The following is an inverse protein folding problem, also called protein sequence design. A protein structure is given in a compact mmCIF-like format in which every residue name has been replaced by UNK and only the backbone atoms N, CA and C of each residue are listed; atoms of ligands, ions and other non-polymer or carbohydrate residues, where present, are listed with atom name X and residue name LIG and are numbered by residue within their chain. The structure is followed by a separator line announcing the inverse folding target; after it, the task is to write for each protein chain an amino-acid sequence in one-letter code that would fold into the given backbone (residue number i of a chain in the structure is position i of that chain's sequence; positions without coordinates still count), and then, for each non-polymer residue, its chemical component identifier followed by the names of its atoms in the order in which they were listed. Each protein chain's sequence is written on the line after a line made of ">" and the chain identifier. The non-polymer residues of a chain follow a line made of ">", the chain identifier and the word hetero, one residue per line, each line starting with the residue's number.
data_IF_455776780869
#
_entry.id   IF_455776780869
#
_cell.length_a   1.000
_cell.length_b   1.000
_cell.length_c   1.000
_cell.angle_alpha   90.00
_cell.angle_beta   90.00
_cell.angle_gamma   90.00
#
_symmetry.space_group_name_H-M   'P 1'
#
loop_
_entity.id
_entity.type
_entity.pdbx_description
1 polymer ?
#
# COMPACT_ATOMS: atom_id res chain seq x y z
N UNK A 1 13.31 8.88 -21.66
CA UNK A 1 13.73 8.00 -22.82
C UNK A 1 15.38 7.36 -22.41
N UNK A 2 14.99 5.99 -21.36
CA UNK A 2 16.18 5.63 -20.78
C UNK A 2 16.35 4.15 -20.39
N UNK A 3 15.79 3.64 -21.36
CA UNK A 3 15.26 2.40 -20.80
C UNK A 3 16.04 1.35 -21.66
N UNK A 4 17.40 1.69 -22.54
CA UNK A 4 18.25 1.18 -23.55
C UNK A 4 18.66 0.44 -22.63
N UNK A 5 19.48 0.61 -21.66
CA UNK A 5 21.08 -0.16 -21.15
C UNK A 5 20.85 -1.16 -19.87
N UNK A 6 19.60 -0.82 -19.48
CA UNK A 6 19.16 -1.87 -18.26
C UNK A 6 17.66 -2.01 -18.44
N UNK A 7 17.05 -3.44 -18.78
CA UNK A 7 15.20 -3.57 -18.44
C UNK A 7 15.78 -3.84 -17.23
N UNK A 8 14.24 -3.01 -16.68
CA UNK A 8 14.00 -3.27 -15.48
C UNK A 8 13.21 -4.24 -14.92
N UNK A 9 14.06 -5.15 -13.70
CA UNK A 9 13.39 -6.84 -13.42
C UNK A 9 12.20 -6.34 -12.39
N UNK A 10 11.63 -7.19 -11.72
CA UNK A 10 10.68 -7.38 -10.85
C UNK A 10 11.36 -7.19 -9.62
N UNK A 11 11.30 -6.57 -8.47
CA UNK A 11 11.88 -6.98 -7.75
C UNK A 11 11.69 -7.85 -6.23
N UNK A 12 10.48 -8.76 -6.81
CA UNK A 12 10.13 -10.27 -6.16
C UNK A 12 10.51 -10.51 -6.99
N UNK A 13 10.17 -11.49 -8.24
CA UNK A 13 10.67 -12.19 -9.03
C UNK A 13 11.77 -12.17 -9.86
N UNK A 14 12.33 -11.72 -10.21
CA UNK A 14 13.61 -11.33 -10.88
C UNK A 14 12.81 -11.19 -12.65
N UNK A 15 12.07 -11.20 -12.86
CA UNK A 15 11.38 -11.33 -14.69
C UNK A 15 11.62 -9.54 -14.93
N UNK A 16 11.77 -9.76 -16.30
CA UNK A 16 11.26 -8.64 -17.27
C UNK A 16 10.34 -8.06 -17.10
N UNK A 17 10.26 -7.05 -16.66
CA UNK A 17 9.28 -5.90 -16.67
C UNK A 17 9.71 -5.54 -18.12
N UNK A 18 8.12 -6.13 -19.01
CA UNK A 18 7.95 -5.91 -20.31
C UNK A 18 6.52 -5.03 -20.93
N UNK A 19 6.08 -4.64 -19.81
CA UNK A 19 4.82 -3.99 -19.65
C UNK A 19 4.69 -2.37 -19.56
N UNK A 20 4.36 -1.20 -20.02
CA UNK A 20 4.48 -0.06 -20.36
C UNK A 20 4.02 0.36 -18.65
N UNK A 21 2.84 -0.43 -17.91
CA UNK A 21 2.72 0.05 -16.42
C UNK A 21 3.40 -0.53 -15.37
N UNK A 22 3.70 -1.40 -15.56
CA UNK A 22 5.08 -2.44 -14.25
C UNK A 22 5.77 -1.04 -14.02
N UNK A 23 6.16 -0.73 -13.00
CA UNK A 23 7.33 -0.34 -12.26
C UNK A 23 7.61 -0.95 -11.05
N UNK A 24 9.20 -1.66 -10.94
CA UNK A 24 9.69 -2.00 -10.11
C UNK A 24 9.00 -3.97 -9.88
N UNK A 25 7.69 -3.81 -10.22
CA UNK A 25 7.02 -5.26 -9.70
C UNK A 25 5.96 -4.94 -10.83
N UNK A 26 6.20 -6.78 -11.32
CA UNK A 26 5.19 -7.26 -12.41
C UNK A 26 3.92 -7.22 -11.70
N UNK A 27 3.00 -7.65 -13.05
CA UNK A 27 1.41 -7.90 -12.78
C UNK A 27 1.28 -8.78 -12.05
N UNK A 28 2.06 -9.73 -12.39
CA UNK A 28 1.65 -11.86 -11.72
C UNK A 28 2.33 -11.46 -10.29
N UNK A 29 3.09 -10.59 -9.43
CA UNK A 29 3.69 -11.04 -8.38
C UNK A 29 2.67 -9.34 -7.29
N UNK A 30 2.00 -8.35 -8.49
CA UNK A 30 0.98 -7.35 -7.63
C UNK A 30 -0.05 -7.95 -7.80
N UNK A 31 -0.59 -9.07 -8.49
CA UNK A 31 -2.22 -9.10 -8.55
C UNK A 31 -2.55 -9.81 -7.18
N UNK A 32 -1.83 -10.67 -6.46
CA UNK A 32 -1.76 -11.37 -5.20
C UNK A 32 -2.00 -10.39 -3.51
N UNK A 33 -1.49 -9.38 -4.36
CA UNK A 33 -1.36 -8.33 -3.38
C UNK A 33 -2.57 -7.50 -2.76
N UNK A 34 -3.37 -7.21 -4.24
CA UNK A 34 -4.70 -6.66 -4.61
C UNK A 34 -5.53 -6.83 -2.90
N UNK A 35 -6.46 -5.53 -2.32
CA UNK A 35 -6.82 -6.16 -1.45
C UNK A 35 -8.13 -6.65 -1.99
N UNK A 36 -9.42 -7.87 -1.51
CA UNK A 36 -10.04 -8.74 -1.63
C UNK A 36 -11.31 -8.56 -0.87
N UNK A 37 -12.42 -8.69 -1.88
CA UNK A 37 -13.79 -7.87 -1.11
C UNK A 37 -14.54 -8.96 -0.18
N UNK A 38 -13.80 -10.29 -0.32
CA UNK A 38 -14.49 -11.61 0.61
C UNK A 38 -13.59 -11.25 1.89
N UNK A 39 -12.41 -10.30 2.71
CA UNK A 39 -12.01 -10.65 3.42
C UNK A 39 -13.19 -9.82 4.59
N UNK A 40 -13.20 -10.60 5.53
CA UNK A 40 -14.29 -9.60 6.49
C UNK A 40 -13.17 -8.87 7.67
N UNK A 41 -13.56 -7.40 7.86
CA UNK A 41 -12.71 -6.71 8.58
C UNK A 41 -13.55 -5.91 9.43
N UNK A 42 -13.04 -5.28 10.62
CA UNK A 42 -13.94 -3.99 11.67
C UNK A 42 -14.03 -3.14 10.84
N UNK A 43 -15.48 -2.97 10.62
CA UNK A 43 -15.58 -1.48 9.65
C UNK A 43 -14.99 -0.25 10.44
N UNK A 44 -14.44 0.13 11.68
CA UNK A 44 -13.53 0.77 11.99
C UNK A 44 -12.39 0.89 11.68
N UNK A 45 -11.66 -0.14 12.28
CA UNK A 45 -10.12 0.21 12.36
C UNK A 45 -9.45 -0.94 11.36
N UNK A 46 -10.30 -1.66 9.84
CA UNK A 46 -9.72 -2.56 9.32
C UNK A 46 -8.76 -3.76 9.97
N UNK A 47 -9.24 -3.54 11.31
CA UNK A 47 -8.72 -5.28 11.70
C UNK A 47 -9.27 -6.47 11.10
N UNK A 48 -8.63 -7.46 10.63
CA UNK A 48 -9.09 -8.35 9.78
C UNK A 48 -10.17 -9.30 10.82
N UNK A 49 -11.58 -9.67 10.58
CA UNK A 49 -11.79 -10.88 11.55
C UNK A 49 -12.43 -12.13 10.94
N UNK A 50 -12.58 -12.87 11.78
CA UNK A 50 -12.82 -14.53 11.49
C UNK A 50 -13.92 -14.34 10.79
N UNK A 51 -15.43 -13.67 11.43
CA UNK A 51 -16.48 -13.10 11.07
C UNK A 51 -17.26 -12.45 11.21
N UNK A 52 -18.13 -11.64 10.37
CA UNK A 52 -18.89 -11.00 10.15
C UNK A 52 -19.22 -10.14 11.71
N UNK A 53 -18.95 -8.91 12.27
CA UNK A 53 -19.14 -8.60 13.44
C UNK A 53 -19.11 -6.74 13.91
N UNK A 54 -19.87 -6.22 14.37
CA UNK A 54 -19.96 -4.54 14.67
C UNK A 54 -18.82 -3.97 14.61
N UNK A 55 -18.00 -4.27 15.80
CA UNK A 55 -16.58 -4.15 16.06
C UNK A 55 -15.69 -5.24 16.56
N UNK A 56 -14.61 -4.91 16.43
CA UNK A 56 -13.36 -6.23 16.84
C UNK A 56 -13.03 -5.69 18.30
N UNK A 57 -12.68 -6.67 19.43
CA UNK A 57 -12.50 -6.16 20.16
C UNK A 57 -11.79 -5.09 21.09
N UNK A 58 -10.58 -4.55 20.28
CA UNK A 58 -10.12 -3.67 20.67
C UNK A 58 -11.23 -2.16 20.04
N UNK A 59 -11.74 -2.19 19.26
CA UNK A 59 -12.60 -1.26 19.04
C UNK A 59 -13.86 -0.81 20.28
N UNK A 60 -14.16 -2.16 20.60
CA UNK A 60 -15.52 -2.01 21.71
C UNK A 60 -15.59 -0.84 22.87
N UNK A 61 -14.04 -0.96 23.78
CA UNK A 61 -13.83 -0.47 24.58
C UNK A 61 -13.13 0.98 23.81
N UNK A 62 -12.65 1.56 23.15
CA UNK A 62 -11.97 2.38 22.58
C UNK A 62 -12.12 3.67 22.01
N UNK A 63 -12.58 5.01 22.40
CA UNK A 63 -12.56 6.15 21.05
C UNK A 63 -11.73 6.36 20.36
N UNK A 64 -11.67 6.62 19.18
CA UNK A 64 -10.89 7.25 18.37
C UNK A 64 -11.07 8.44 17.70
N UNK A 65 -10.12 9.05 17.50
CA UNK A 65 -10.10 10.50 17.05
C UNK A 65 -10.08 9.93 15.57
N UNK A 66 -10.51 9.33 14.83
CA UNK A 66 -10.58 8.74 13.14
C UNK A 66 -11.54 8.01 13.26
N UNK A 67 -12.82 8.61 11.93
CA UNK A 67 -13.58 7.48 11.88
C UNK A 67 -13.57 6.39 11.50
N UNK A 68 -12.43 5.85 10.20
CA UNK A 68 -11.72 4.82 9.52
C UNK A 68 -10.58 5.12 9.27
N UNK A 69 -10.11 3.60 9.81
CA UNK A 69 -8.95 3.07 9.33
C UNK A 69 -8.97 1.93 8.31
N UNK A 70 -7.74 1.96 7.04
CA UNK A 70 -7.98 0.72 6.58
C UNK A 70 -5.89 0.49 6.01
N UNK A 71 -6.08 -0.34 5.76
CA UNK A 71 -5.09 -0.78 5.01
C UNK A 71 -5.12 -1.48 3.62
N UNK A 72 -4.18 -1.39 2.78
CA UNK A 72 -4.03 -2.18 1.20
C UNK A 72 -4.09 -4.05 1.63
N UNK A 73 -3.23 -4.30 2.86
CA UNK A 73 -2.83 -5.67 3.29
C UNK A 73 -2.46 -5.94 4.00
N UNK A 74 -2.45 -6.69 4.79
CA UNK A 74 -1.63 -7.63 5.93
C UNK A 74 0.12 -6.88 5.69
N UNK A 75 0.69 -6.63 6.49
CA UNK A 75 2.31 -6.33 6.67
C UNK A 75 2.99 -7.25 6.68
N UNK A 76 3.08 -8.33 5.79
CA UNK A 76 3.66 -9.87 5.77
C UNK A 76 4.08 -9.98 4.28
N UNK A 77 4.81 -10.91 4.11
CA UNK A 77 5.64 -11.64 2.62
C UNK A 77 6.21 -10.54 1.40
N UNK A 78 5.43 -10.64 0.50
CA UNK A 78 5.70 -9.47 -0.54
C UNK A 78 5.56 -8.10 -0.57
N UNK A 79 4.19 -8.07 -0.21
CA UNK A 79 3.89 -6.95 0.30
C UNK A 79 4.61 -5.55 1.58
N UNK A 80 5.00 -6.51 2.69
CA UNK A 80 6.18 -6.13 3.67
C UNK A 80 7.64 -5.98 2.50
N UNK A 81 7.99 -6.93 2.21
CA UNK A 81 9.24 -7.03 1.08
C UNK A 81 8.77 -5.34 0.13
N UNK A 82 8.28 -5.21 -0.72
CA UNK A 82 7.38 -4.25 -1.46
C UNK A 82 7.73 -2.74 -0.32
N UNK A 83 7.26 -2.56 0.32
CA UNK A 83 7.42 -1.77 0.92
C UNK A 83 8.61 -1.28 2.23
N UNK A 84 9.13 -2.74 1.84
CA UNK A 84 10.52 -2.07 2.47
C UNK A 84 11.55 -1.27 1.61
N UNK A 85 11.79 -2.33 0.13
CA UNK A 85 12.45 -1.46 -0.98
C UNK A 85 11.58 -0.11 -0.87
N UNK A 86 10.81 0.13 -1.01
CA UNK A 86 10.37 1.47 -1.60
C UNK A 86 11.11 2.44 -0.29
N UNK A 87 10.87 2.08 1.28
CA UNK A 87 10.98 2.69 2.04
C UNK A 87 12.79 2.64 2.17
N UNK A 88 13.75 2.10 2.19
CA UNK A 88 14.73 2.10 2.44
C UNK A 88 15.31 2.06 1.41
N UNK A 89 15.31 1.19 0.64
CA UNK A 89 16.22 1.02 -1.01
C UNK A 89 16.48 2.19 -2.23
N UNK A 90 15.09 2.54 -2.04
CA UNK A 90 15.71 3.67 -2.58
C UNK A 90 14.44 3.35 -4.02
N UNK A 91 13.96 2.37 -4.10
CA UNK A 91 12.73 1.83 -4.78
C UNK A 91 11.51 2.76 -5.20
N UNK A 92 11.99 4.04 -5.46
CA UNK A 92 11.09 5.33 -5.69
C UNK A 92 9.96 4.94 -7.11
N UNK A 93 10.00 3.74 -8.22
CA UNK A 93 9.44 3.15 -8.76
C UNK A 93 8.43 2.33 -8.27
N UNK A 94 8.08 2.11 -6.87
CA UNK A 94 7.19 1.42 -6.44
C UNK A 94 6.39 2.17 -6.30
N UNK A 95 6.47 3.66 -5.64
CA UNK A 95 5.23 4.77 -5.40
C UNK A 95 4.00 4.20 -6.14
N UNK A 96 3.81 4.44 -7.29
CA UNK A 96 2.59 3.66 -8.16
C UNK A 96 1.89 2.75 -7.97
N UNK A 97 2.72 1.35 -7.92
CA UNK A 97 2.13 0.00 -7.97
C UNK A 97 1.52 0.28 -5.83
N UNK A 98 1.93 0.92 -5.36
CA UNK A 98 1.66 1.01 -3.50
C UNK A 98 0.95 1.79 -3.82
N UNK A 99 0.34 2.93 -4.15
CA UNK A 99 -0.79 3.83 -4.20
C UNK A 99 -2.17 3.05 -4.64
N UNK A 100 -1.43 2.15 -6.16
CA UNK A 100 -2.88 1.54 -6.54
C UNK A 100 -3.07 0.63 -5.64
N UNK A 101 -2.30 0.12 -5.07
CA UNK A 101 -3.21 -0.99 -4.24
C UNK A 101 -4.04 -0.20 -2.82
N UNK A 102 -3.48 0.97 -2.34
CA UNK A 102 -3.90 1.94 -1.50
C UNK A 102 -5.91 2.20 -2.42
N UNK A 103 -5.23 3.24 -3.48
CA UNK A 103 -6.69 3.13 -4.26
C UNK A 103 -7.70 2.20 -4.49
N UNK A 104 -7.60 0.74 -4.46
CA UNK A 104 -8.06 0.11 -4.34
C UNK A 104 -8.86 -0.56 -3.29
N UNK A 105 -8.03 -0.29 -1.91
CA UNK A 105 -8.69 -0.58 -0.83
C UNK A 105 -9.57 0.55 -0.42
N UNK A 106 -8.98 1.52 -0.97
CA UNK A 106 -10.09 2.59 -0.67
C UNK A 106 -11.76 2.52 -1.11
N UNK A 107 -11.30 2.35 -2.46
CA UNK A 107 -13.08 1.55 -3.67
C UNK A 107 -13.50 0.59 -2.54
N UNK A 108 -12.85 -0.55 -2.44
CA UNK A 108 -13.19 -1.29 -1.49
C UNK A 108 -14.42 -1.33 -0.69
N UNK A 109 -13.77 -0.48 0.20
CA UNK A 109 -14.26 0.54 1.42
C UNK A 109 -15.54 1.75 1.29
N UNK A 110 -15.97 1.71 -0.23
CA UNK A 110 -16.65 2.26 -0.23
C UNK A 110 -16.88 3.59 -0.50
N UNK A 111 -14.90 4.34 -1.21
CA UNK A 111 -14.57 5.06 -1.45
C UNK A 111 -14.16 6.29 -0.44
N UNK A 112 -13.54 7.52 -1.18
CA UNK A 112 -13.44 8.47 -0.21
C UNK A 112 -14.73 9.70 -0.05
N UNK A 113 -15.18 10.34 0.92
CA UNK A 113 -16.10 10.86 0.85
C UNK A 113 -15.85 12.48 0.02
N UNK A 114 -16.93 12.86 -0.56
CA UNK A 114 -17.41 13.91 -1.31
C UNK A 114 -16.17 14.87 -1.10
N UNK A 115 -15.22 15.61 -1.30
CA UNK A 115 -14.23 16.59 -0.91
C UNK A 115 -13.37 16.40 0.05
N UNK A 116 -13.01 14.68 0.12
CA UNK A 116 -12.23 14.81 0.92
C UNK A 116 -10.85 14.93 -0.04
N UNK A 117 -9.30 15.79 1.34
CA UNK A 117 -8.33 15.91 0.94
C UNK A 117 -7.72 15.02 1.07
N UNK A 118 -6.07 14.62 0.46
CA UNK A 118 -5.30 14.06 0.90
C UNK A 118 -4.27 14.86 1.50
N UNK A 119 -3.96 14.64 2.89
CA UNK A 119 -2.59 15.15 3.56
C UNK A 119 -1.63 14.11 3.89
N UNK A 120 -0.26 14.62 3.34
CA UNK A 120 0.88 14.14 3.89
C UNK A 120 1.60 14.05 4.81
N UNK A 121 1.65 13.21 5.74
CA UNK A 121 2.56 13.07 7.05
C UNK A 121 4.23 13.28 7.28
N UNK A 122 4.74 14.13 7.47
CA UNK A 122 6.19 14.76 6.49
C UNK A 122 7.10 13.73 7.91
N UNK A 123 8.25 13.15 6.77
CA UNK A 123 9.12 12.63 7.38
C UNK A 123 9.94 13.85 8.15
N UNK A 124 10.66 13.35 9.46
CA UNK A 124 11.54 14.15 9.56
C UNK A 124 13.03 14.63 8.78
N UNK A 125 13.52 15.43 8.61
CA UNK A 125 14.51 16.07 7.84
C UNK A 125 15.46 14.96 7.32
N UNK A 126 16.03 14.55 8.61
CA UNK A 126 17.33 13.42 8.27
C UNK A 126 17.03 12.27 7.76
N UNK A 127 15.63 11.97 8.10
CA UNK A 127 15.53 10.69 6.87
C UNK A 127 15.07 11.15 5.62
N UNK A 128 14.32 12.30 5.61
CA UNK A 128 14.12 12.60 3.88
C UNK A 128 15.48 12.84 3.30
N UNK A 129 16.61 13.06 4.40
CA UNK A 129 17.87 13.19 3.46
C UNK A 129 18.60 12.18 3.18
N UNK A 130 18.29 11.00 3.54
CA UNK A 130 19.10 9.63 3.72
C UNK A 130 18.18 8.46 2.88
N UNK A 131 17.16 9.36 2.44
CA UNK A 131 16.10 8.14 1.32
C UNK A 131 15.63 9.20 0.28
N UNK A 132 16.45 10.33 0.02
CA UNK A 132 16.48 11.60 -1.28
C UNK A 132 15.12 11.62 -1.76
N UNK A 133 13.82 10.99 -1.06
CA UNK A 133 12.68 11.43 -1.47
C UNK A 133 11.83 11.47 0.14
N UNK A 134 10.35 11.97 -0.33
CA UNK A 134 9.42 12.01 0.88
C UNK A 134 8.44 10.60 0.46
N UNK A 135 7.82 9.89 1.34
CA UNK A 135 7.06 9.21 0.62
C UNK A 135 5.85 8.99 1.50
N UNK A 136 5.36 10.05 2.14
CA UNK A 136 4.20 10.57 2.30
C UNK A 136 3.63 11.55 1.20
#
# INVERSE_FOLDING_TARGET
>A
MASLVWPDHCLLCRSFLDQPDERGVCRECLAPLRPRPDKVMCPRCGYPLATPQALCPPCRGTAFLFDRARSAGEYAGALRELIHQFKFAGASRLAGPLAGLLADAARLDGGLPAGACVAAVPLHPRRRRQRGYDQA
#
